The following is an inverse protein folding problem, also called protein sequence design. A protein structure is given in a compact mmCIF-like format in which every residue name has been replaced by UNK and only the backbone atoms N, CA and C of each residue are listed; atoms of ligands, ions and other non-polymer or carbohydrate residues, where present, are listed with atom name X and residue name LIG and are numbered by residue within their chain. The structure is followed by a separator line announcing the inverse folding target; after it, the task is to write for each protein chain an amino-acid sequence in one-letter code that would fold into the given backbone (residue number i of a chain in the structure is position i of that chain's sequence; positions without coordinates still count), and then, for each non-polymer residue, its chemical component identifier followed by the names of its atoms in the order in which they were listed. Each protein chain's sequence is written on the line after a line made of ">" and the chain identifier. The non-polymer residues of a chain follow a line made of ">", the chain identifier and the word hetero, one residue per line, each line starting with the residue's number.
data_IF_001177010065
#
_entry.id   IF_001177010065
#
_cell.length_a   1.000
_cell.length_b   1.000
_cell.length_c   1.000
_cell.angle_alpha   90.00
_cell.angle_beta   90.00
_cell.angle_gamma   90.00
#
_symmetry.space_group_name_H-M   'P 1'
#
loop_
_entity.id
_entity.type
_entity.pdbx_description
1 polymer ?
#
# COMPACT_ATOMS: atom_id res chain seq x y z
N UNK A 1 0.26 8.88 73.43
CA UNK A 1 0.40 7.68 72.12
C UNK A 1 -0.06 8.58 70.81
N UNK A 2 1.14 8.90 70.04
CA UNK A 2 0.32 10.06 69.00
C UNK A 2 1.30 9.73 67.83
N UNK A 3 2.18 8.35 67.82
CA UNK A 3 2.77 8.24 66.92
C UNK A 3 2.47 7.59 65.61
N UNK A 4 0.99 7.24 65.71
CA UNK A 4 0.55 5.90 64.47
C UNK A 4 -0.60 6.21 64.34
N UNK A 5 -0.86 7.58 63.34
CA UNK A 5 -1.76 7.66 62.51
C UNK A 5 -1.18 8.45 61.32
N UNK A 6 0.17 8.59 61.18
CA UNK A 6 1.00 9.47 59.67
C UNK A 6 1.45 8.54 58.53
N UNK A 7 1.27 7.09 58.47
CA UNK A 7 1.68 5.80 57.49
C UNK A 7 1.04 5.63 56.80
N UNK A 8 -0.51 6.19 56.67
CA UNK A 8 -1.42 5.44 55.47
C UNK A 8 -1.76 6.37 54.31
N UNK A 9 -0.71 7.31 53.94
CA UNK A 9 -1.53 8.36 52.76
C UNK A 9 -0.35 8.52 51.96
N UNK A 10 0.83 7.90 51.78
CA UNK A 10 2.51 7.92 51.08
C UNK A 10 2.41 6.60 49.81
N UNK A 11 1.58 5.78 49.98
CA UNK A 11 2.12 4.73 49.49
C UNK A 11 0.72 4.22 48.34
N UNK A 12 0.34 5.62 47.74
CA UNK A 12 -0.88 5.29 46.31
C UNK A 12 0.01 5.99 45.50
N UNK A 13 1.24 6.66 45.33
CA UNK A 13 1.81 7.28 44.43
C UNK A 13 2.33 6.47 43.30
N UNK A 14 2.89 5.09 43.52
CA UNK A 14 3.63 4.47 42.60
C UNK A 14 3.40 3.46 41.81
N UNK A 15 1.67 3.71 41.31
CA UNK A 15 1.33 3.21 40.64
C UNK A 15 1.09 3.90 38.62
N UNK A 16 2.55 4.28 38.99
CA UNK A 16 2.82 5.01 37.19
C UNK A 16 3.09 3.28 36.29
N UNK A 17 2.12 2.81 36.02
CA UNK A 17 1.96 2.01 34.89
C UNK A 17 3.02 2.67 33.66
N UNK A 18 3.81 2.66 33.27
CA UNK A 18 4.05 3.12 32.21
C UNK A 18 3.29 2.94 30.81
N UNK A 19 2.46 3.83 30.49
CA UNK A 19 1.73 4.16 29.52
C UNK A 19 2.34 4.09 28.42
N UNK A 20 2.44 3.19 27.59
CA UNK A 20 3.09 3.32 26.10
C UNK A 20 2.30 3.63 25.25
N UNK A 21 2.33 4.84 25.33
CA UNK A 21 1.33 5.87 24.45
C UNK A 21 1.93 4.67 22.68
N UNK A 22 0.96 4.31 21.97
CA UNK A 22 1.34 3.83 21.14
C UNK A 22 1.49 5.33 20.12
N UNK A 23 2.43 5.95 20.22
CA UNK A 23 2.67 6.63 19.00
C UNK A 23 2.89 6.02 17.38
N UNK A 24 2.00 6.76 16.57
CA UNK A 24 2.79 6.17 15.73
C UNK A 24 3.93 6.37 15.06
N UNK A 25 4.67 5.74 14.49
CA UNK A 25 6.28 6.21 14.23
C UNK A 25 5.85 6.33 12.49
N UNK A 26 6.87 7.28 12.04
CA UNK A 26 7.28 7.34 10.40
C UNK A 26 8.04 6.07 10.19
N UNK A 27 7.33 5.20 9.57
CA UNK A 27 8.26 3.77 9.09
C UNK A 27 8.89 4.45 7.40
N UNK A 28 10.03 4.25 7.00
CA UNK A 28 10.63 4.47 5.91
C UNK A 28 11.21 2.71 5.23
N UNK A 29 10.97 2.89 3.84
CA UNK A 29 11.28 2.02 3.19
C UNK A 29 12.26 2.53 2.17
N UNK A 30 14.11 2.45 2.08
CA UNK A 30 14.67 3.11 0.95
C UNK A 30 14.39 1.89 -0.45
N UNK A 31 14.06 0.54 0.28
CA UNK A 31 14.34 -0.62 -1.22
C UNK A 31 13.03 -0.48 -1.92
N UNK A 32 12.08 -0.63 -0.99
CA UNK A 32 10.68 -0.77 -1.59
C UNK A 32 9.92 0.43 -2.35
N UNK A 33 10.76 1.67 -1.85
CA UNK A 33 10.43 3.74 -2.19
C UNK A 33 9.11 4.19 -1.41
N UNK A 34 8.86 3.33 0.34
CA UNK A 34 7.83 4.56 0.58
C UNK A 34 8.32 4.83 1.77
N UNK A 35 7.15 5.36 2.71
CA UNK A 35 6.96 5.28 3.77
C UNK A 35 5.59 5.92 4.03
N UNK A 36 4.84 5.72 5.25
CA UNK A 36 3.99 5.45 5.93
C UNK A 36 3.97 5.40 7.81
N UNK A 37 2.78 6.30 8.27
CA UNK A 37 2.57 5.74 9.41
C UNK A 37 2.39 4.41 9.97
N UNK A 38 2.97 3.90 11.06
CA UNK A 38 2.18 2.94 11.25
C UNK A 38 2.32 2.60 12.70
N UNK A 39 1.28 2.05 13.98
CA UNK A 39 1.37 1.92 15.05
C UNK A 39 2.52 1.32 15.72
N UNK A 40 3.56 0.86 14.74
CA UNK A 40 4.94 0.30 15.02
C UNK A 40 5.43 -0.69 13.75
N UNK A 41 6.71 -1.30 14.04
CA UNK A 41 7.71 -1.55 13.48
C UNK A 41 6.76 -2.91 12.47
N UNK A 42 7.15 -3.16 11.79
CA UNK A 42 6.54 -4.41 10.37
C UNK A 42 7.37 -5.24 10.63
N UNK A 43 6.87 -6.40 10.41
CA UNK A 43 7.29 -7.87 10.31
C UNK A 43 7.38 -7.78 8.85
N UNK A 44 8.30 -7.95 8.09
CA UNK A 44 8.62 -8.12 6.67
C UNK A 44 9.22 -9.66 5.90
N UNK A 45 8.19 -10.29 4.84
CA UNK A 45 7.98 -11.21 4.25
C UNK A 45 8.08 -10.79 2.78
N UNK A 46 9.23 -11.80 2.24
CA UNK A 46 9.37 -11.84 0.46
C UNK A 46 7.85 -12.89 0.11
N UNK A 47 7.69 -12.54 -0.58
CA UNK A 47 6.56 -13.38 -1.28
C UNK A 47 6.53 -12.96 -2.89
N UNK A 48 5.68 -14.37 -3.52
CA UNK A 48 5.66 -13.93 -4.70
C UNK A 48 3.78 -13.29 -4.67
N UNK A 49 3.98 -12.59 -6.13
CA UNK A 49 2.32 -12.17 -6.33
C UNK A 49 2.12 -12.56 -7.66
N UNK A 50 1.05 -13.59 -7.91
CA UNK A 50 0.43 -13.33 -9.11
C UNK A 50 -0.17 -12.25 -9.85
N UNK A 51 0.38 -11.64 -11.42
CA UNK A 51 -0.40 -11.13 -11.76
C UNK A 51 -1.46 -11.40 -12.66
N UNK A 52 -2.67 -10.32 -13.30
CA UNK A 52 -4.06 -10.63 -13.96
C UNK A 52 -3.50 -11.20 -15.35
N UNK A 53 -1.76 -11.22 -15.81
CA UNK A 53 -1.85 -11.74 -17.11
C UNK A 53 -1.22 -12.82 -16.65
N UNK A 54 -1.03 -13.51 -16.06
CA UNK A 54 -0.22 -15.02 -15.24
C UNK A 54 1.01 -15.18 -15.27
N UNK A 55 1.79 -14.09 -15.49
CA UNK A 55 3.10 -13.68 -14.91
C UNK A 55 3.04 -14.06 -13.09
N UNK A 56 4.53 -14.31 -12.53
CA UNK A 56 4.71 -14.40 -11.05
C UNK A 56 6.04 -13.16 -11.01
N UNK A 57 5.25 -12.19 -10.06
CA UNK A 57 6.30 -11.19 -9.62
C UNK A 57 7.12 -11.39 -8.33
N UNK A 58 8.36 -10.65 -8.04
CA UNK A 58 8.60 -10.59 -6.58
C UNK A 58 8.22 -9.45 -5.95
N UNK A 59 7.87 -9.85 -4.66
CA UNK A 59 6.59 -8.84 -3.76
C UNK A 59 7.53 -9.37 -2.36
N UNK A 60 7.10 -7.70 -1.39
CA UNK A 60 6.83 -7.69 -0.16
C UNK A 60 6.12 -7.53 0.57
N UNK A 61 5.51 -8.17 1.63
CA UNK A 61 4.42 -7.88 2.43
C UNK A 61 5.21 -6.99 3.97
N UNK A 62 4.62 -5.75 4.08
CA UNK A 62 5.01 -5.30 5.40
C UNK A 62 4.24 -5.44 5.97
N UNK A 63 3.55 -5.93 7.58
CA UNK A 63 2.56 -6.45 8.19
C UNK A 63 2.57 -5.67 9.69
N UNK A 64 1.56 -5.07 9.98
CA UNK A 64 1.65 -4.97 12.09
C UNK A 64 0.09 -5.46 12.28
N UNK A 65 -0.11 -5.97 13.42
CA UNK A 65 -0.63 -6.82 13.45
C UNK A 65 -0.68 -6.68 15.44
N UNK A 66 -1.94 -6.05 15.98
CA UNK A 66 -2.06 -5.33 17.57
C UNK A 66 -3.87 -5.92 18.08
N UNK A 67 -3.83 -7.18 18.88
CA UNK A 67 -5.22 -7.96 18.42
C UNK A 67 -5.34 -7.81 17.34
N UNK A 68 -6.97 -7.28 17.44
CA UNK A 68 -8.01 -7.27 16.06
C UNK A 68 -7.90 -6.62 14.84
N UNK A 69 -6.39 -5.47 15.21
CA UNK A 69 -5.88 -4.46 14.24
C UNK A 69 -5.09 -5.18 13.31
N UNK A 70 -4.88 -4.96 12.39
CA UNK A 70 -4.31 -5.72 11.24
C UNK A 70 -3.85 -4.06 10.01
N UNK A 71 -2.61 -4.25 9.61
CA UNK A 71 -1.73 -2.56 9.02
C UNK A 71 -1.13 -3.65 8.32
N UNK A 72 -1.13 -3.68 7.15
CA UNK A 72 0.05 -3.66 5.81
C UNK A 72 0.00 -3.05 4.80
N UNK A 73 1.21 -3.05 4.38
CA UNK A 73 1.57 -2.88 2.54
C UNK A 73 2.50 -4.20 2.22
N UNK A 74 1.75 -4.20 0.97
CA UNK A 74 1.91 -5.21 -0.08
C UNK A 74 2.71 -4.41 -0.89
N UNK A 75 3.90 -4.56 -1.54
CA UNK A 75 5.25 -3.64 -2.74
C UNK A 75 4.87 -4.82 -3.74
N UNK A 76 4.78 -5.06 -4.85
CA UNK A 76 4.93 -6.02 -6.34
C UNK A 76 5.87 -5.18 -7.14
N UNK A 77 6.75 -5.76 -7.02
CA UNK A 77 7.94 -5.15 -8.23
C UNK A 77 7.66 -5.82 -9.73
N UNK A 78 6.98 -4.93 -10.16
CA UNK A 78 6.92 -5.00 -11.75
C UNK A 78 8.09 -4.21 -12.94
N UNK A 79 8.99 -3.66 -12.17
CA UNK A 79 10.21 -3.34 -12.62
C UNK A 79 10.99 -4.02 -13.93
N UNK A 80 10.88 -5.21 -13.89
CA UNK A 80 11.57 -6.21 -14.47
C UNK A 80 10.39 -7.09 -15.39
N UNK A 81 9.48 -6.26 -15.57
CA UNK A 81 8.19 -7.01 -16.09
C UNK A 81 8.24 -7.38 -17.96
N UNK A 82 9.06 -6.57 -18.34
CA UNK A 82 9.66 -6.93 -20.23
C UNK A 82 10.08 -8.50 -19.74
N UNK A 83 11.19 -8.28 -18.78
CA UNK A 83 12.00 -9.42 -19.22
C UNK A 83 11.42 -10.95 -18.35
N UNK A 84 10.37 -10.42 -17.24
CA UNK A 84 9.88 -11.71 -16.90
C UNK A 84 8.68 -12.38 -18.12
N UNK A 85 7.94 -11.55 -18.81
CA UNK A 85 7.45 -11.69 -19.28
C UNK A 85 7.75 -12.71 -21.14
N UNK A 86 9.34 -11.99 -21.60
CA UNK A 86 9.72 -12.64 -22.31
C UNK A 86 10.40 -13.89 -21.61
N UNK A 87 10.69 -14.40 -20.83
CA UNK A 87 11.30 -15.13 -20.27
C UNK A 87 9.89 -16.51 -20.14
N UNK A 88 8.89 -16.90 -20.01
CA UNK A 88 7.78 -17.31 -19.99
C UNK A 88 8.01 -18.41 -21.29
N UNK A 89 7.57 -19.46 -20.64
CA UNK A 89 7.56 -20.57 -21.16
C UNK A 89 6.10 -21.05 -21.41
N UNK A 90 5.38 -21.08 -20.66
CA UNK A 90 4.04 -21.39 -20.59
C UNK A 90 3.01 -20.24 -20.89
N UNK A 91 3.10 -20.23 -22.61
CA UNK A 91 2.25 -18.89 -23.07
C UNK A 91 0.79 -19.09 -23.38
N UNK A 92 0.16 -18.15 -22.77
CA UNK A 92 -1.29 -17.95 -22.90
C UNK A 92 -1.51 -16.83 -24.13
N UNK A 93 -3.37 -16.52 -24.24
CA UNK A 93 -2.98 -15.44 -24.86
C UNK A 93 -2.45 -14.32 -25.12
N UNK A 94 -1.95 -13.60 -23.68
CA UNK A 94 -1.14 -13.07 -23.25
C UNK A 94 0.07 -12.92 -23.28
N UNK A 95 0.84 -13.81 -24.47
CA UNK A 95 2.00 -13.98 -24.68
C UNK A 95 2.26 -13.66 -26.06
N UNK A 96 0.72 -13.34 -27.16
CA UNK A 96 1.27 -13.21 -28.33
C UNK A 96 1.93 -11.44 -28.95
N UNK A 97 1.09 -10.30 -28.10
CA UNK A 97 2.04 -9.46 -28.23
C UNK A 97 2.66 -8.69 -27.29
N UNK A 98 3.59 -8.32 -28.06
CA UNK A 98 4.98 -7.94 -27.44
C UNK A 98 4.47 -6.58 -26.53
N UNK A 99 3.04 -5.96 -26.06
CA UNK A 99 2.56 -5.08 -25.64
C UNK A 99 2.42 -5.39 -23.81
N UNK A 100 2.11 -6.84 -23.71
CA UNK A 100 1.25 -7.78 -22.59
C UNK A 100 2.25 -7.43 -21.43
N UNK A 101 3.56 -7.05 -21.27
CA UNK A 101 4.41 -6.87 -20.00
C UNK A 101 4.03 -5.50 -19.56
N UNK A 102 3.71 -4.45 -20.31
CA UNK A 102 3.34 -3.12 -20.14
C UNK A 102 1.80 -2.97 -19.82
N UNK A 103 0.63 -3.83 -20.55
CA UNK A 103 -0.80 -3.88 -20.05
C UNK A 103 -0.70 -4.41 -19.21
N UNK A 104 0.09 -5.54 -18.15
CA UNK A 104 0.09 -6.34 -17.08
C UNK A 104 0.19 -5.56 -15.80
N UNK A 105 1.67 -4.56 -16.18
CA UNK A 105 1.65 -3.61 -15.31
C UNK A 105 0.55 -2.54 -15.22
N UNK A 106 -0.15 -2.18 -16.15
CA UNK A 106 -1.12 -1.45 -15.89
C UNK A 106 -2.81 -1.52 -15.01
N UNK A 107 -3.02 -3.30 -15.40
CA UNK A 107 -3.76 -3.79 -14.98
C UNK A 107 -4.04 -3.58 -13.35
N UNK A 108 -2.51 -3.83 -12.57
CA UNK A 108 -2.40 -4.29 -11.72
C UNK A 108 -2.91 -3.80 -10.30
N UNK A 109 -3.49 -2.25 -10.49
CA UNK A 109 -4.18 -1.84 -9.76
C UNK A 109 -6.01 -2.22 -9.78
N UNK A 110 -5.86 -2.48 -10.77
CA UNK A 110 -7.92 -2.74 -10.70
C UNK A 110 -7.83 -4.64 -10.36
N UNK A 111 -6.51 -5.11 -11.29
CA UNK A 111 -6.52 -6.76 -10.58
C UNK A 111 -6.54 -6.86 -9.12
N UNK A 112 -5.72 -5.96 -8.27
CA UNK A 112 -5.67 -5.99 -7.25
C UNK A 112 -6.73 -5.28 -6.15
N UNK A 113 -7.40 -4.97 -6.41
CA UNK A 113 -8.86 -4.37 -6.34
C UNK A 113 -10.21 -5.85 -6.26
N UNK A 114 -9.90 -6.32 -7.59
CA UNK A 114 -10.79 -7.42 -7.98
C UNK A 114 -10.72 -8.45 -7.08
N UNK A 115 -9.24 -8.48 -6.92
CA UNK A 115 -8.81 -9.52 -6.06
C UNK A 115 -9.45 -9.14 -4.67
N UNK A 116 -9.41 -8.04 -3.84
CA UNK A 116 -10.30 -7.38 -2.73
C UNK A 116 -11.27 -7.33 -2.75
N UNK A 117 -12.30 -7.27 -3.60
CA UNK A 117 -13.66 -7.64 -3.86
C UNK A 117 -14.00 -9.46 -3.80
N UNK A 118 -13.05 -9.97 -4.16
CA UNK A 118 -13.63 -11.32 -4.17
C UNK A 118 -13.51 -12.07 -2.50
N UNK A 119 -12.95 -11.65 -1.54
CA UNK A 119 -12.35 -11.72 -0.38
C UNK A 119 -13.85 -11.93 0.21
N UNK A 120 -15.17 -11.57 0.11
CA UNK A 120 -16.21 -11.44 0.42
C UNK A 120 -16.43 -9.92 0.99
N UNK A 121 -17.56 -9.60 2.16
CA UNK A 121 -18.50 -8.87 2.96
C UNK A 121 -18.73 -7.93 1.69
N UNK A 122 -19.03 -6.99 2.24
CA UNK A 122 -20.19 -5.52 1.83
C UNK A 122 -19.32 -4.63 1.30
N UNK A 123 -19.02 -4.56 -0.11
CA UNK A 123 -18.29 -2.84 -0.28
C UNK A 123 -19.16 -2.03 -0.35
N UNK A 124 -18.59 -1.22 1.13
CA UNK A 124 -19.26 0.51 1.38
C UNK A 124 -18.91 1.19 0.12
N UNK A 125 -17.57 1.42 -0.12
CA UNK A 125 -16.49 2.29 -1.05
C UNK A 125 -15.78 1.72 -2.22
N UNK A 126 -16.00 2.16 -3.42
CA UNK A 126 -15.03 1.83 -4.44
C UNK A 126 -15.22 2.62 -5.52
N UNK A 127 -13.87 3.85 -5.60
CA UNK A 127 -13.71 4.71 -6.26
C UNK A 127 -12.18 4.67 -6.57
N UNK A 128 -12.07 5.64 -7.57
CA UNK A 128 -11.16 6.18 -8.19
C UNK A 128 -10.78 7.25 -6.70
N UNK A 129 -8.89 7.21 -6.41
CA UNK A 129 -7.79 7.69 -5.43
C UNK A 129 -6.79 8.38 -5.90
N UNK A 130 -6.20 8.85 -5.35
CA UNK A 130 -4.68 9.57 -5.08
C UNK A 130 -4.09 9.98 -4.22
N UNK A 131 -2.79 9.78 -4.07
CA UNK A 131 -2.19 10.20 -3.26
C UNK A 131 -0.97 10.90 -3.75
N UNK A 132 -0.13 11.95 -3.24
CA UNK A 132 0.51 13.00 -4.02
C UNK A 132 0.82 13.29 -5.03
N UNK A 133 -0.33 13.26 -6.02
CA UNK A 133 -0.81 13.01 -7.36
C UNK A 133 -0.66 11.76 -8.16
N UNK A 134 -0.15 10.89 -7.35
CA UNK A 134 -0.11 9.32 -7.70
C UNK A 134 -1.53 8.65 -7.82
N UNK A 135 -2.30 8.51 -9.10
CA UNK A 135 -3.04 7.75 -8.99
C UNK A 135 -3.58 6.74 -8.74
N UNK A 136 -4.77 5.83 -8.04
CA UNK A 136 -4.63 5.18 -7.52
C UNK A 136 -6.31 4.86 -7.50
N UNK A 137 -6.54 3.48 -6.62
CA UNK A 137 -8.29 3.17 -5.88
C UNK A 137 -8.16 3.09 -4.67
N UNK A 138 -9.53 3.39 -4.18
CA UNK A 138 -9.62 3.00 -2.61
C UNK A 138 -10.69 2.15 -2.76
N UNK A 139 -11.14 1.42 -1.69
CA UNK A 139 -11.65 0.11 -1.47
C UNK A 139 -12.16 0.23 0.01
N UNK A 140 -13.06 0.01 0.72
CA UNK A 140 -13.61 0.09 1.67
C UNK A 140 -15.24 -1.49 2.03
N UNK A 141 -14.29 -2.25 2.88
CA UNK A 141 -14.88 -3.38 2.81
C UNK A 141 -15.69 -3.60 4.02
N UNK A 142 -16.87 -3.91 4.56
CA UNK A 142 -16.92 -4.62 6.19
C UNK A 142 -17.34 -5.90 5.52
N UNK A 143 -16.18 -6.59 6.36
CA UNK A 143 -16.09 -7.67 6.24
C UNK A 143 -17.30 -8.91 7.04
N UNK A 144 -17.17 -9.90 6.45
CA UNK A 144 -18.57 -11.09 7.09
C UNK A 144 -18.19 -11.39 8.85
N UNK A 145 -17.48 -10.48 9.40
CA UNK A 145 -17.17 -10.82 10.64
C UNK A 145 -17.01 -9.23 11.76
N UNK A 146 -17.96 -8.23 10.39
CA UNK A 146 -18.15 -7.20 10.79
C UNK A 146 -16.71 -6.21 11.27
N UNK A 147 -15.79 -6.80 11.00
CA UNK A 147 -14.38 -5.98 10.69
C UNK A 147 -14.78 -5.12 9.63
N UNK A 148 -13.53 -4.02 9.55
CA UNK A 148 -13.80 -3.28 8.05
C UNK A 148 -12.52 -2.97 7.70
N UNK A 149 -11.87 -3.46 6.88
CA UNK A 149 -10.91 -3.11 5.93
C UNK A 149 -11.40 -1.92 5.04
N UNK A 150 -10.15 -0.76 4.77
CA UNK A 150 -10.03 0.57 4.24
C UNK A 150 -8.95 -0.35 3.76
N UNK A 151 -8.70 0.03 1.72
CA UNK A 151 -7.48 -0.49 1.51
C UNK A 151 -7.03 1.00 -0.09
N UNK A 152 -6.09 1.17 -0.14
CA UNK A 152 -5.37 1.85 -0.91
C UNK A 152 -4.17 1.40 -2.06
N UNK A 153 -4.99 1.44 -3.27
CA UNK A 153 -3.63 0.62 -3.86
C UNK A 153 -3.38 1.54 -5.08
N UNK A 154 -1.93 1.83 -5.49
CA UNK A 154 -1.18 2.65 -6.22
C UNK A 154 0.07 2.13 -7.11
N UNK A 155 0.38 2.38 -8.11
CA UNK A 155 0.99 1.96 -9.19
C UNK A 155 1.65 3.33 -9.32
N UNK A 156 2.94 3.58 -9.45
CA UNK A 156 4.01 4.13 -9.14
C UNK A 156 5.48 3.39 -9.85
N UNK A 157 5.80 3.98 -10.76
CA UNK A 157 7.35 4.03 -11.15
C UNK A 157 7.42 2.03 -11.33
N UNK A 158 6.36 1.52 -11.42
CA UNK A 158 6.23 0.00 -11.70
C UNK A 158 6.76 -0.36 -10.87
N UNK A 159 5.97 -0.21 -9.80
CA UNK A 159 5.89 -0.43 -8.42
C UNK A 159 4.46 -0.57 -7.62
N UNK A 160 3.81 -1.50 -7.59
CA UNK A 160 2.26 -1.63 -7.32
C UNK A 160 1.97 -1.14 -5.58
N UNK A 161 1.64 -0.40 -5.02
CA UNK A 161 1.88 -0.61 -3.28
C UNK A 161 0.15 -1.13 -3.45
N UNK A 162 -0.01 -2.10 -2.05
CA UNK A 162 -1.30 -2.49 -2.14
C UNK A 162 -1.24 -1.91 -0.01
N UNK A 163 -2.37 -0.86 0.25
CA UNK A 163 -2.33 -0.33 1.16
C UNK A 163 -3.57 -0.93 2.51
N UNK A 164 -3.65 -2.06 3.17
CA UNK A 164 -4.83 -2.22 3.83
C UNK A 164 -4.70 -1.93 5.47
N UNK A 165 -5.88 -1.87 6.02
CA UNK A 165 -5.68 -1.74 7.35
C UNK A 165 -7.05 -1.91 7.58
N UNK A 166 -7.37 -3.38 8.51
CA UNK A 166 -8.56 -3.84 9.01
C UNK A 166 -8.24 -3.61 10.51
N UNK A 167 -9.65 -2.95 10.90
CA UNK A 167 -10.48 -2.83 12.26
C UNK A 167 -11.46 -3.50 12.75
N UNK A 168 -11.64 -3.82 14.32
CA UNK A 168 -12.29 -5.05 14.59
C UNK A 168 -14.19 -4.21 14.35
N UNK A 169 -14.84 -4.63 14.88
CA UNK A 169 -16.16 -3.86 14.86
C UNK A 169 -16.33 -2.79 15.26
N UNK A 170 -16.74 -1.51 15.12
CA UNK A 170 -17.68 -0.55 16.66
C UNK A 170 -15.80 0.59 16.43
N UNK A 171 -15.01 0.37 16.15
CA UNK A 171 -13.46 1.16 16.27
C UNK A 171 -13.84 2.89 15.38
N UNK A 172 -12.65 3.32 15.09
CA UNK A 172 -12.53 4.20 14.37
C UNK A 172 -12.18 3.68 13.04
N UNK A 173 -12.64 3.97 12.01
CA UNK A 173 -12.02 3.95 10.60
C UNK A 173 -11.07 4.25 10.56
N UNK A 174 -9.63 2.91 10.17
CA UNK A 174 -8.71 3.09 9.89
C UNK A 174 -7.82 3.90 8.80
N UNK A 175 -9.10 5.36 8.35
CA UNK A 175 -8.55 5.77 6.79
C UNK A 175 -7.35 6.30 7.05
N UNK A 176 -6.80 7.27 8.19
CA UNK A 176 -5.26 7.68 8.56
C UNK A 176 -4.70 7.02 7.83
N UNK A 177 -4.03 5.85 7.88
CA UNK A 177 -3.56 4.86 7.87
C UNK A 177 -2.90 4.23 6.12
N UNK A 178 -3.62 4.66 5.26
CA UNK A 178 -4.00 4.34 4.05
C UNK A 178 -3.62 5.69 3.21
N UNK A 179 -3.60 7.12 4.21
CA UNK A 179 -4.09 8.43 3.73
C UNK A 179 -2.80 8.57 3.94
N UNK A 180 -1.22 8.05 4.47
CA UNK A 180 -0.46 8.46 5.03
C UNK A 180 0.52 7.80 3.80
N UNK A 181 0.53 7.45 3.59
CA UNK A 181 1.67 6.52 2.13
C UNK A 181 2.34 8.00 1.80
N UNK A 182 3.33 7.79 1.48
CA UNK A 182 4.19 8.64 0.61
C UNK A 182 5.17 7.70 -0.45
N UNK A 183 5.18 8.08 -1.37
CA UNK A 183 6.02 7.79 -2.58
C UNK A 183 7.52 8.58 -2.18
N UNK A 184 8.69 8.05 -2.58
CA UNK A 184 10.33 7.83 -1.87
C UNK A 184 11.03 7.77 -3.44
N UNK A 185 11.59 8.51 -3.90
CA UNK A 185 12.58 8.01 -4.92
C UNK A 185 14.11 7.51 -4.45
N UNK A 186 14.62 7.16 -5.15
CA UNK A 186 15.94 6.46 -5.37
C UNK A 186 16.94 6.97 -4.34
N UNK A 187 17.07 8.17 -3.93
CA UNK A 187 17.54 8.74 -2.87
C UNK A 187 16.79 8.58 -1.51
N UNK A 188 15.77 8.03 -1.48
CA UNK A 188 14.74 8.32 -0.63
C UNK A 188 14.21 9.78 0.33
N UNK A 189 14.24 10.62 -1.03
CA UNK A 189 13.33 12.01 -1.31
C UNK A 189 11.81 11.65 -1.09
N UNK A 190 11.24 12.32 -0.63
CA UNK A 190 9.38 12.23 -0.65
C UNK A 190 9.84 12.85 -2.46
N UNK A 191 8.77 11.88 -3.02
CA UNK A 191 8.40 12.43 -4.35
C UNK A 191 6.88 13.52 -4.23
N UNK A 192 6.70 14.69 -4.68
CA UNK A 192 5.91 15.61 -4.70
C UNK A 192 5.79 15.85 -6.40
N UNK A 193 4.58 15.53 -6.95
CA UNK A 193 4.20 16.03 -8.45
C UNK A 193 3.07 17.11 -8.31
N UNK A 194 4.15 17.88 -9.63
CA UNK A 194 3.25 18.90 -9.48
C UNK A 194 1.62 19.20 -10.44
N UNK A 195 2.01 17.70 -11.07
CA UNK A 195 1.50 17.92 -12.39
C UNK A 195 0.92 16.06 -12.21
N UNK A 196 0.03 15.65 -12.78
CA UNK A 196 -0.54 14.19 -13.16
C UNK A 196 -0.01 13.57 -13.93
N UNK A 197 0.28 14.73 -14.73
CA UNK A 197 1.33 13.60 -16.27
C UNK A 197 2.70 13.25 -16.12
N UNK A 198 3.27 13.78 -14.55
CA UNK A 198 4.83 14.17 -14.17
C UNK A 198 4.64 12.47 -13.79
N UNK A 199 3.52 11.87 -13.18
CA UNK A 199 3.55 10.76 -12.21
C UNK A 199 3.90 9.56 -13.09
N UNK A 200 5.12 8.79 -13.17
CA UNK A 200 5.19 7.73 -13.96
C UNK A 200 4.48 6.55 -13.22
N UNK A 201 3.84 5.68 -14.06
CA UNK A 201 3.21 4.41 -13.83
C UNK A 201 4.02 3.37 -13.94
N UNK A 202 4.47 3.13 -15.36
CA UNK A 202 5.17 2.38 -16.01
C UNK A 202 6.55 3.25 -16.37
N UNK A 203 7.86 2.12 -15.29
CA UNK A 203 9.02 2.53 -15.91
C UNK A 203 9.41 2.73 -17.24
N UNK A 204 10.71 3.30 -17.74
CA UNK A 204 10.59 2.70 -19.49
C UNK A 204 9.25 2.89 -20.35
N UNK A 205 8.20 2.72 -20.16
CA UNK A 205 7.56 2.81 -20.99
C UNK A 205 7.34 3.91 -22.03
N UNK A 206 7.42 3.43 -23.28
CA UNK A 206 7.59 4.72 -24.69
C UNK A 206 6.27 5.55 -24.24
N UNK A 207 6.84 6.90 -23.70
CA UNK A 207 6.02 8.29 -24.04
C UNK A 207 5.70 8.21 -25.65
N UNK A 208 4.43 8.42 -25.61
CA UNK A 208 4.16 8.87 -27.31
C UNK A 208 5.02 10.17 -27.49
N UNK A 209 5.63 10.07 -28.65
CA UNK A 209 6.14 11.47 -29.32
C UNK A 209 5.07 12.55 -29.29
N UNK A 210 5.52 13.54 -29.24
CA UNK A 210 3.99 15.05 -29.61
C UNK A 210 4.11 14.75 -30.84
N UNK A 211 2.90 14.70 -31.29
CA UNK A 211 2.69 14.61 -32.42
C UNK A 211 3.59 16.20 -33.31
N UNK A 212 4.63 15.76 -34.08
CA UNK A 212 4.98 17.42 -34.36
C UNK A 212 3.39 17.80 -35.05
N UNK A 213 3.21 18.64 -34.76
CA UNK A 213 1.75 19.42 -35.24
C UNK A 213 2.29 20.03 -37.02
N UNK A 214 1.62 19.35 -37.81
CA UNK A 214 1.67 19.36 -39.23
C UNK A 214 1.46 21.16 -39.26
N UNK A 215 2.75 21.71 -39.10
CA UNK A 215 3.00 23.11 -40.05
C UNK A 215 3.36 22.97 -41.45
N UNK A 216 1.64 22.59 -42.19
CA UNK A 216 2.01 22.57 -43.80
C UNK A 216 1.73 24.02 -43.94
N UNK A 217 2.05 24.29 -44.47
CA UNK A 217 1.83 26.09 -45.01
C UNK A 217 0.58 26.15 -45.81
#
# INVERSE_FOLDING_TARGET
>A
MRFIRLIAVVSMLFSSGSSVAQDWIHYFNSTDLFSIHTPGEFEVQDITYPSEYGAIFPARVYTYEDGANRYSVTVVDYTDSQRIHTARTDRTEADYLSVYWEVDVRASVAYAAWNLRRRGGEVTYDAYHYIDLVEGHQLQITNDDLSRTYAGIYLHDSRLYIVEATVPPGSVPPGFFQQSLQFLDEAGDRIRYRNYSDAVKVRNARVRAPREANRER
#
